data_IF_189010999892
#
_entry.id   IF_189010999892
#
_cell.length_a   1.000
_cell.length_b   1.000
_cell.length_c   1.000
_cell.angle_alpha   90.00
_cell.angle_beta   90.00
_cell.angle_gamma   90.00
#
_symmetry.space_group_name_H-M   'P 1'
#
loop_
_entity.id
_entity.type
_entity.pdbx_description
1 polymer ?
#
# COMPACT_ATOMS: atom_id res chain seq x y z
N UNK A 1 -27.56 18.93 -13.98
CA UNK A 1 -28.23 19.00 -12.68
C UNK A 1 -27.65 18.68 -11.29
N UNK A 2 -27.23 19.10 -10.19
CA UNK A 2 -26.13 18.53 -9.51
C UNK A 2 -26.42 17.24 -8.67
N UNK A 3 -25.39 16.53 -8.56
CA UNK A 3 -24.67 15.87 -7.72
C UNK A 3 -25.50 16.40 -5.52
N UNK A 4 -25.62 17.41 -5.82
CA UNK A 4 -25.26 18.09 -4.57
C UNK A 4 -26.91 18.22 -4.17
N UNK A 5 -27.97 17.94 -5.31
CA UNK A 5 -28.88 17.97 -5.04
C UNK A 5 -30.03 15.94 -5.09
N UNK A 6 -29.44 15.08 -5.09
CA UNK A 6 -29.49 13.86 -4.74
C UNK A 6 -28.59 13.72 -3.45
N UNK A 7 -27.66 14.07 -3.18
CA UNK A 7 -27.15 14.08 -1.63
C UNK A 7 -27.97 14.69 -0.51
N UNK A 8 -28.89 15.71 -1.35
CA UNK A 8 -30.04 16.19 -0.28
C UNK A 8 -31.28 15.24 -0.42
N UNK A 9 -31.47 14.15 -0.85
CA UNK A 9 -32.64 13.64 -1.23
C UNK A 9 -32.71 12.45 -0.56
N UNK A 10 -31.80 11.68 0.30
CA UNK A 10 -31.53 11.24 1.23
C UNK A 10 -31.13 12.07 2.90
N UNK A 11 -32.18 12.13 3.63
CA UNK A 11 -31.93 13.58 4.57
C UNK A 11 -30.61 12.81 5.10
N UNK A 12 -29.82 14.22 4.91
CA UNK A 12 -28.49 14.84 5.83
C UNK A 12 -28.31 14.13 6.99
N UNK A 13 -30.02 14.66 7.54
CA UNK A 13 -29.65 13.93 9.37
C UNK A 13 -30.00 12.40 9.93
N UNK A 14 -30.17 12.03 8.65
CA UNK A 14 -30.48 10.31 8.49
C UNK A 14 -28.94 9.15 8.24
N UNK A 15 -28.19 10.35 7.67
CA UNK A 15 -26.78 10.22 7.41
C UNK A 15 -25.77 10.42 8.39
N UNK A 16 -26.63 11.45 9.13
CA UNK A 16 -25.54 12.03 10.17
C UNK A 16 -25.99 11.28 11.34
N UNK A 17 -27.28 10.52 11.60
CA UNK A 17 -27.96 9.75 12.53
C UNK A 17 -26.62 8.33 12.33
N UNK A 18 -27.28 7.95 11.15
CA UNK A 18 -26.03 6.76 11.20
C UNK A 18 -24.81 6.89 10.91
N UNK A 19 -24.08 7.75 10.95
CA UNK A 19 -22.67 7.81 11.06
C UNK A 19 -22.62 7.98 12.79
N UNK A 20 -23.18 8.51 13.59
CA UNK A 20 -23.17 8.49 15.37
C UNK A 20 -23.45 7.35 15.90
N UNK A 21 -24.38 6.61 15.01
CA UNK A 21 -24.89 5.45 15.76
C UNK A 21 -23.32 4.39 15.01
N UNK A 22 -23.06 4.32 14.16
CA UNK A 22 -21.75 3.71 13.68
C UNK A 22 -20.69 3.75 14.28
N UNK A 23 -20.43 4.72 14.88
CA UNK A 23 -18.64 5.41 15.55
C UNK A 23 -19.38 5.26 17.05
N UNK A 24 -20.32 5.39 17.62
CA UNK A 24 -20.79 4.60 18.96
C UNK A 24 -20.65 3.17 19.08
N UNK A 25 -21.13 2.52 17.58
CA UNK A 25 -20.68 0.64 18.14
C UNK A 25 -19.51 0.99 17.76
N UNK A 26 -19.01 1.14 16.73
CA UNK A 26 -17.16 0.66 16.42
C UNK A 26 -16.53 1.53 18.15
N UNK A 27 -16.86 2.63 18.54
CA UNK A 27 -16.42 2.96 19.94
C UNK A 27 -16.62 1.74 20.79
N UNK A 28 -17.59 1.00 20.98
CA UNK A 28 -18.31 0.06 22.37
C UNK A 28 -17.06 -0.76 21.38
N UNK A 29 -17.61 -1.68 20.19
CA UNK A 29 -16.45 -2.37 20.11
C UNK A 29 -14.66 -2.53 20.38
N UNK A 30 -14.24 -1.56 20.15
CA UNK A 30 -13.04 -1.36 20.70
C UNK A 30 -12.82 -1.17 22.06
N UNK A 31 -13.97 -0.66 22.55
CA UNK A 31 -13.59 -0.91 24.46
C UNK A 31 -13.73 -1.96 24.62
N UNK A 32 -14.75 -2.56 24.18
CA UNK A 32 -14.66 -3.92 24.64
C UNK A 32 -13.94 -5.27 24.18
N UNK A 33 -12.96 -4.86 23.38
CA UNK A 33 -11.86 -5.55 22.61
C UNK A 33 -10.40 -4.93 23.67
N UNK A 34 -10.89 -3.94 24.56
CA UNK A 34 -9.57 -3.25 25.23
C UNK A 34 -8.91 -2.81 24.11
N UNK A 35 -9.01 -1.86 22.81
CA UNK A 35 -8.32 -1.42 21.78
C UNK A 35 -8.48 0.05 22.11
N UNK A 36 -7.19 0.52 21.81
CA UNK A 36 -7.32 2.18 21.84
C UNK A 36 -7.22 2.59 20.31
N UNK A 37 -8.24 3.60 19.81
CA UNK A 37 -8.01 4.12 18.62
C UNK A 37 -6.83 4.38 18.14
N UNK A 38 -5.63 4.45 19.16
CA UNK A 38 -4.44 4.82 18.88
C UNK A 38 -3.81 3.57 18.30
N UNK A 39 -4.16 2.69 18.69
CA UNK A 39 -3.38 1.08 18.17
C UNK A 39 -3.50 0.56 17.02
N UNK A 40 -4.42 1.33 16.86
CA UNK A 40 -5.18 1.03 15.02
C UNK A 40 -3.66 2.05 13.84
N UNK A 41 -3.43 3.15 14.50
CA UNK A 41 -3.10 4.08 13.96
C UNK A 41 -1.48 3.74 14.31
N UNK A 42 -1.04 3.28 15.34
CA UNK A 42 0.18 3.09 15.67
C UNK A 42 0.26 1.44 14.85
N UNK A 43 -0.44 0.17 14.34
CA UNK A 43 -0.30 -0.55 14.44
C UNK A 43 -0.42 -0.90 12.23
N UNK A 44 -0.89 0.00 11.74
CA UNK A 44 -0.62 0.79 10.37
C UNK A 44 0.96 1.33 10.17
N UNK A 45 1.52 2.15 11.36
CA UNK A 45 2.80 2.36 11.24
C UNK A 45 3.62 1.72 11.25
N UNK A 46 3.39 0.87 12.58
CA UNK A 46 4.61 -0.46 12.70
C UNK A 46 4.55 -1.70 11.10
N UNK A 47 3.22 -1.51 10.82
CA UNK A 47 3.31 -2.63 9.61
C UNK A 47 4.40 -1.77 8.23
N UNK A 48 3.93 -0.87 8.67
CA UNK A 48 5.07 -0.40 7.28
C UNK A 48 6.57 -0.01 7.82
N UNK A 49 6.71 0.49 8.68
CA UNK A 49 8.27 0.49 9.36
C UNK A 49 8.76 -0.82 9.26
N UNK A 50 8.11 -2.05 9.86
CA UNK A 50 8.10 -3.33 9.67
C UNK A 50 8.36 -3.78 8.29
N UNK A 51 7.88 -3.73 7.31
CA UNK A 51 7.80 -3.74 6.07
C UNK A 51 8.95 -3.28 5.16
N UNK A 52 9.86 -1.37 5.45
CA UNK A 52 10.67 -0.84 5.12
C UNK A 52 11.79 -1.65 5.63
N UNK A 53 11.91 -2.50 7.25
CA UNK A 53 13.28 -2.65 7.71
C UNK A 53 13.05 -4.36 7.03
N UNK A 54 12.35 -4.92 6.49
CA UNK A 54 12.36 -6.05 5.81
C UNK A 54 12.45 -6.41 4.48
N UNK A 55 11.88 -5.24 3.82
CA UNK A 55 11.63 -4.89 2.25
C UNK A 55 13.06 -4.58 1.91
N UNK A 56 14.09 -3.89 2.91
CA UNK A 56 15.67 -3.86 2.28
C UNK A 56 16.04 -5.30 2.00
N UNK A 57 16.18 -6.56 2.82
CA UNK A 57 16.55 -7.56 2.92
C UNK A 57 16.03 -8.63 1.39
N UNK A 58 14.61 -8.41 0.89
CA UNK A 58 14.24 -8.85 -0.10
C UNK A 58 14.17 -7.85 -1.51
N UNK A 59 14.76 -7.01 -1.44
CA UNK A 59 15.38 -6.23 -2.34
C UNK A 59 16.42 -6.43 -2.72
N UNK A 60 17.65 -6.20 -1.78
CA UNK A 60 18.73 -6.74 -1.97
C UNK A 60 18.88 -8.24 -2.31
N UNK A 61 18.23 -9.35 -2.34
CA UNK A 61 18.29 -10.58 -2.91
C UNK A 61 18.04 -10.27 -4.94
N UNK A 62 16.98 -9.32 -4.97
CA UNK A 62 16.11 -9.03 -6.33
C UNK A 62 17.26 -8.55 -7.17
N UNK A 63 17.63 -7.72 -6.10
CA UNK A 63 18.61 -6.83 -7.24
C UNK A 63 20.19 -7.76 -7.02
N UNK A 64 20.23 -8.39 -6.23
CA UNK A 64 21.16 -9.50 -6.56
C UNK A 64 21.24 -10.50 -7.92
N UNK A 65 19.89 -10.62 -8.09
CA UNK A 65 19.48 -11.93 -9.49
C UNK A 65 19.44 -10.82 -10.41
N UNK A 66 18.87 -9.53 -10.40
CA UNK A 66 19.03 -8.93 -11.31
C UNK A 66 21.40 -8.60 -11.81
N UNK A 67 21.48 -8.09 -10.78
CA UNK A 67 23.04 -7.96 -11.44
C UNK A 67 23.55 -9.42 -12.15
N UNK A 68 23.12 -10.58 -11.03
CA UNK A 68 23.76 -11.61 -11.91
C UNK A 68 23.32 -12.04 -13.38
N UNK A 69 22.23 -11.80 -14.23
CA UNK A 69 21.50 -12.06 -14.94
C UNK A 69 22.16 -10.81 -15.84
N UNK A 70 22.57 -9.91 -15.37
CA UNK A 70 23.12 -8.44 -16.63
C UNK A 70 24.73 -8.70 -15.98
N UNK A 71 25.36 -9.50 -15.41
CA UNK A 71 26.45 -10.12 -15.89
C UNK A 71 26.68 -10.91 -16.52
N UNK A 72 25.56 -11.56 -17.46
CA UNK A 72 25.52 -12.86 -18.37
C UNK A 72 25.11 -11.89 -19.70
N UNK A 73 23.94 -11.33 -19.66
CA UNK A 73 23.47 -10.83 -20.15
C UNK A 73 24.12 -9.52 -21.19
N UNK A 74 25.08 -8.73 -20.58
CA UNK A 74 25.18 -7.28 -20.82
C UNK A 74 26.58 -7.94 -22.05
N UNK A 75 27.24 -8.82 -21.11
CA UNK A 75 28.86 -9.22 -22.34
C UNK A 75 28.33 -9.72 -23.90
N UNK A 76 26.76 -10.43 -23.67
CA UNK A 76 26.75 -11.57 -24.74
C UNK A 76 25.85 -10.78 -25.66
N UNK A 77 24.88 -9.39 -24.95
CA UNK A 77 24.72 -8.24 -25.91
C UNK A 77 25.49 -7.75 -26.79
N UNK A 78 26.60 -7.23 -25.66
CA UNK A 78 27.98 -6.37 -26.22
C UNK A 78 28.75 -7.08 -27.60
N UNK A 79 28.56 -8.71 -27.47
CA UNK A 79 29.68 -9.62 -28.30
C UNK A 79 29.21 -9.46 -29.78
N UNK A 80 27.72 -9.67 -29.03
CA UNK A 80 26.31 -9.80 -30.63
C UNK A 80 26.68 -8.47 -31.46
N UNK A 81 26.37 -7.97 -30.48
CA UNK A 81 26.11 -6.19 -31.22
C UNK A 81 27.79 -5.69 -32.19
N UNK A 82 28.42 -6.30 -31.47
CA UNK A 82 29.91 -5.58 -31.95
C UNK A 82 30.21 -6.76 -33.15
N UNK A 83 29.76 -8.17 -33.76
CA UNK A 83 29.92 -9.22 -34.22
C UNK A 83 28.76 -8.38 -35.19
N UNK A 84 27.62 -7.73 -35.34
CA UNK A 84 26.47 -7.37 -36.21
C UNK A 84 26.81 -6.18 -36.43
N UNK A 85 27.87 -5.25 -35.74
CA UNK A 85 28.49 -3.68 -36.46
C UNK A 85 29.12 -3.85 -37.51
N UNK A 86 29.01 -5.15 -37.99
CA UNK A 86 29.84 -5.35 -39.37
C UNK A 86 28.84 -5.50 -40.88
N UNK A 87 28.20 -4.23 -40.97
CA UNK A 87 27.41 -4.56 -42.28
C UNK A 87 27.40 -2.75 -42.58
#
# INVERSE_FOLDING_TARGET
MSALTRFLGDSPLRILLKLIVVSFLVGLVMSAFGWSPLDVVYGIRNFFVDLWHMGFHALDRFVGYILLGAAIVVPAFLVIRLLGYRK
#
